data_IF_621877949142
#
_entry.id   IF_621877949142
#
_cell.length_a   1.000
_cell.length_b   1.000
_cell.length_c   1.000
_cell.angle_alpha   90.00
_cell.angle_beta   90.00
_cell.angle_gamma   90.00
#
_symmetry.space_group_name_H-M   'P 1'
#
loop_
_entity.id
_entity.type
_entity.pdbx_description
1 polymer ?
#
# COMPACT_ATOMS: atom_id res chain seq x y z
N UNK A 1 17.44 10.39 13.63
CA UNK A 1 16.08 9.26 13.39
C UNK A 1 16.24 8.99 12.03
N UNK A 2 15.85 7.65 12.09
CA UNK A 2 16.30 7.22 10.99
C UNK A 2 14.68 7.44 9.41
N UNK A 3 14.87 7.55 8.56
CA UNK A 3 13.90 7.97 7.51
C UNK A 3 12.90 6.66 7.42
N UNK A 4 11.81 6.98 7.80
CA UNK A 4 10.87 6.19 7.55
C UNK A 4 10.73 5.42 6.04
N UNK A 5 10.76 4.20 5.61
CA UNK A 5 10.92 3.72 4.32
C UNK A 5 9.04 3.29 3.88
N UNK A 6 8.89 4.30 3.34
CA UNK A 6 7.01 4.34 3.13
C UNK A 6 7.06 3.15 1.51
N UNK A 7 6.00 2.30 1.69
CA UNK A 7 5.71 1.72 -0.09
C UNK A 7 3.95 2.68 -0.19
N UNK A 8 3.70 3.28 -0.56
CA UNK A 8 2.25 3.73 -1.29
C UNK A 8 1.25 3.17 -2.01
N UNK A 9 0.42 2.48 -1.38
CA UNK A 9 -0.45 1.73 -2.68
C UNK A 9 -1.74 1.99 -2.83
N UNK A 10 -2.70 1.11 -3.39
CA UNK A 10 -3.87 1.20 -3.29
C UNK A 10 -4.39 -0.10 -3.00
N UNK A 11 -5.50 -0.22 -2.36
CA UNK A 11 -6.05 -1.47 -2.38
C UNK A 11 -6.10 -2.70 -3.17
N UNK A 12 -5.63 -3.73 -3.05
CA UNK A 12 -5.63 -4.94 -3.96
C UNK A 12 -4.79 -5.01 -4.85
N UNK A 13 -3.76 -4.14 -4.75
CA UNK A 13 -2.44 -4.26 -5.54
C UNK A 13 -1.29 -5.00 -5.38
N UNK A 14 -1.60 -6.14 -4.23
CA UNK A 14 -0.47 -6.79 -4.10
C UNK A 14 0.50 -6.50 -2.61
N UNK A 15 0.14 -5.24 -2.16
CA UNK A 15 0.85 -4.37 -1.24
C UNK A 15 1.19 -4.90 -0.21
N UNK A 16 0.33 -6.01 0.14
CA UNK A 16 0.74 -6.87 1.83
C UNK A 16 1.57 -7.98 0.99
N UNK A 17 1.69 -8.22 -0.23
CA UNK A 17 2.73 -9.32 -0.33
C UNK A 17 3.63 -8.63 -0.75
N UNK A 18 4.20 -8.06 -0.72
CA UNK A 18 5.61 -6.97 -0.93
C UNK A 18 6.07 -6.55 0.57
N UNK A 19 4.84 -6.20 1.26
CA UNK A 19 5.10 -6.19 3.36
C UNK A 19 5.34 -7.07 3.35
N UNK A 20 4.78 -8.21 2.85
CA UNK A 20 5.63 -9.96 3.88
C UNK A 20 7.28 -10.19 3.34
N UNK A 21 7.31 -10.11 1.96
CA UNK A 21 8.77 -9.75 1.70
C UNK A 21 9.54 -8.55 2.55
N UNK A 22 9.45 -7.40 3.23
CA UNK A 22 9.43 -6.79 3.63
C UNK A 22 9.92 -7.11 4.93
N UNK A 23 9.02 -8.01 5.80
CA UNK A 23 9.06 -8.68 7.19
C UNK A 23 9.76 -9.41 6.88
N UNK A 24 10.27 -10.66 5.80
CA UNK A 24 11.31 -11.58 5.72
C UNK A 24 12.72 -11.07 6.16
N UNK A 25 13.18 -10.05 5.20
CA UNK A 25 14.10 -9.09 5.43
C UNK A 25 14.95 -9.12 7.07
N UNK A 26 14.07 -8.69 7.80
CA UNK A 26 14.17 -8.48 9.28
C UNK A 26 15.07 -7.83 9.74
N UNK A 27 15.49 -6.62 8.87
CA UNK A 27 16.01 -5.45 9.08
C UNK A 27 15.38 -4.41 9.09
N UNK A 28 13.99 -4.28 9.04
CA UNK A 28 13.14 -3.26 9.36
C UNK A 28 11.87 -3.30 10.27
N UNK A 29 11.56 -2.47 11.24
CA UNK A 29 9.97 -2.74 12.09
C UNK A 29 8.90 -2.37 10.53
N UNK A 30 8.46 -3.56 10.22
CA UNK A 30 7.19 -3.20 9.42
C UNK A 30 5.74 -3.00 10.17
N UNK A 31 5.23 -1.96 9.48
CA UNK A 31 3.82 -2.29 10.34
C UNK A 31 2.93 -1.90 8.48
N UNK A 32 1.46 -2.43 9.77
CA UNK A 32 0.45 -2.48 8.59
C UNK A 32 -0.47 -1.29 8.49
N UNK A 33 -0.61 -0.80 7.59
CA UNK A 33 -1.60 0.48 7.76
C UNK A 33 -2.27 1.19 8.63
N UNK A 34 -0.76 1.75 9.69
CA UNK A 34 -1.20 2.24 11.08
C UNK A 34 -2.15 3.66 10.58
N UNK A 35 -2.09 3.97 9.89
CA UNK A 35 -2.83 5.33 9.43
C UNK A 35 -4.40 5.00 9.43
N UNK A 36 -4.43 3.92 8.28
CA UNK A 36 -5.22 3.34 8.06
C UNK A 36 -6.32 2.61 9.69
N UNK A 37 -5.13 2.17 10.74
CA UNK A 37 -6.31 1.92 11.55
C UNK A 37 -6.85 3.06 12.65
N UNK A 38 -6.07 4.36 12.19
CA UNK A 38 -6.86 5.36 13.09
C UNK A 38 -7.75 5.45 12.10
N UNK A 39 -7.76 5.51 10.50
CA UNK A 39 -8.86 5.79 9.83
C UNK A 39 -9.94 5.07 10.11
N UNK A 40 -10.13 4.37 10.54
CA UNK A 40 -11.19 3.13 10.45
C UNK A 40 -11.66 2.77 12.26
N UNK A 41 -10.66 2.98 13.19
CA UNK A 41 -11.09 2.54 14.46
C UNK A 41 -10.50 4.26 15.25
N UNK A 42 -9.78 4.93 14.99
CA UNK A 42 -9.35 5.95 15.68
C UNK A 42 -10.22 6.77 16.12
N UNK A 43 -10.35 7.63 17.51
CA UNK A 43 -11.24 8.60 18.46
C UNK A 43 -11.58 10.08 17.35
N UNK A 44 -10.77 10.21 16.24
CA UNK A 44 -10.41 11.04 15.04
C UNK A 44 -10.44 10.74 13.96
N UNK A 45 -11.46 9.14 14.04
CA UNK A 45 -11.91 8.70 12.50
C UNK A 45 -11.88 9.05 11.36
N UNK A 46 -11.62 8.86 10.17
CA UNK A 46 -12.47 9.78 8.58
C UNK A 46 -13.23 8.73 8.06
N UNK A 47 -12.91 7.35 8.06
CA UNK A 47 -13.93 6.45 7.39
C UNK A 47 -15.60 7.39 7.23
N UNK A 48 -15.94 6.94 5.83
CA UNK A 48 -17.50 7.20 6.27
C UNK A 48 -17.97 6.08 7.18
N UNK A 49 -19.39 6.83 8.01
CA UNK A 49 -19.88 6.10 9.30
C UNK A 49 -19.64 4.63 9.38
N UNK A 50 -20.49 4.36 8.46
CA UNK A 50 -20.38 2.87 8.22
C UNK A 50 -19.43 2.14 7.88
N UNK A 51 -18.68 2.39 8.01
CA UNK A 51 -17.24 1.86 7.73
C UNK A 51 -16.85 1.62 9.28
N UNK A 52 -16.93 2.61 9.67
CA UNK A 52 -16.48 2.93 11.15
C UNK A 52 -16.68 1.56 12.17
N UNK A 53 -15.40 1.50 12.67
CA UNK A 53 -15.53 0.20 13.41
C UNK A 53 -15.81 0.76 15.46
N UNK A 54 -15.36 -0.06 16.39
CA UNK A 54 -15.66 0.82 17.77
C UNK A 54 -14.44 1.60 17.62
N UNK A 55 -14.33 3.03 18.03
CA UNK A 55 -13.46 3.67 18.08
C UNK A 55 -12.58 2.85 19.77
N UNK A 56 -11.21 3.16 19.16
CA UNK A 56 -9.73 2.61 19.82
C UNK A 56 -9.75 3.74 20.61
N UNK A 57 -9.62 3.69 22.71
CA UNK A 57 -9.57 4.56 23.53
C UNK A 57 -8.02 4.70 23.14
N UNK A 58 -7.62 6.36 22.21
CA UNK A 58 -6.25 6.64 23.00
C UNK A 58 -5.70 6.07 21.18
N UNK A 59 -6.20 5.87 20.36
CA UNK A 59 -5.79 5.72 18.94
C UNK A 59 -6.38 6.95 18.24
N UNK A 60 -5.40 7.52 17.67
CA UNK A 60 -5.78 8.54 16.87
C UNK A 60 -4.54 8.85 15.33
N UNK A 61 -4.78 9.62 14.84
CA UNK A 61 -3.45 9.89 13.88
C UNK A 61 -2.18 10.82 14.38
N UNK A 62 -2.29 11.42 15.28
CA UNK A 62 -1.79 11.60 16.05
C UNK A 62 -0.52 11.20 17.15
N UNK A 63 -1.73 10.13 17.47
CA UNK A 63 -0.86 9.13 18.30
C UNK A 63 0.01 8.15 17.76
N UNK A 64 -0.74 7.67 16.48
CA UNK A 64 -0.19 6.73 14.92
C UNK A 64 1.24 7.33 14.57
N UNK A 65 1.40 9.28 14.78
CA UNK A 65 2.03 9.77 14.12
C UNK A 65 3.71 9.46 15.22
N UNK A 66 2.85 10.10 16.48
CA UNK A 66 3.95 10.09 17.73
C UNK A 66 5.05 8.46 17.92
N UNK A 67 3.92 7.45 17.36
CA UNK A 67 4.62 6.36 17.85
C UNK A 67 5.44 5.89 16.38
N UNK A 68 4.61 6.29 15.33
CA UNK A 68 6.22 5.98 14.00
C UNK A 68 7.16 6.48 14.22
N UNK A 69 7.45 7.98 14.78
CA UNK A 69 8.55 8.78 15.20
C UNK A 69 9.37 7.66 16.27
N UNK A 70 9.10 7.40 17.41
CA UNK A 70 9.59 6.81 18.06
C UNK A 70 10.12 5.48 18.09
N UNK A 71 9.36 4.50 17.10
CA UNK A 71 9.84 3.45 16.31
C UNK A 71 11.05 4.10 15.50
N UNK A 72 11.07 5.33 14.79
CA UNK A 72 12.39 5.55 13.83
C UNK A 72 13.70 6.09 14.55
N UNK A 73 13.29 6.67 15.55
CA UNK A 73 14.43 6.91 16.83
C UNK A 73 14.95 5.60 16.82
N UNK A 74 14.40 4.28 17.34
CA UNK A 74 15.20 3.09 17.70
C UNK A 74 15.62 2.35 16.41
N UNK A 75 15.45 2.61 15.65
CA UNK A 75 15.64 1.87 13.98
C UNK A 75 15.16 2.17 12.51
N UNK A 76 15.64 1.57 12.02
CA UNK A 76 14.95 1.36 10.65
C UNK A 76 13.22 1.12 10.67
N UNK A 77 12.59 1.99 10.06
CA UNK A 77 10.86 1.34 10.35
C UNK A 77 10.46 0.91 8.41
N UNK A 78 10.08 -0.09 8.28
CA UNK A 78 8.77 -0.05 6.91
C UNK A 78 7.21 0.70 7.31
N UNK A 79 6.67 0.81 6.51
CA UNK A 79 5.20 1.44 6.26
C UNK A 79 4.40 1.00 5.14
N UNK A 80 3.68 0.18 5.15
CA UNK A 80 2.92 -0.30 4.07
C UNK A 80 1.63 0.59 3.99
N UNK A 81 1.15 1.30 3.30
CA UNK A 81 0.09 2.36 3.75
C UNK A 81 -0.90 2.87 2.35
N UNK A 82 -1.82 3.19 2.35
CA UNK A 82 -2.74 4.01 1.39
C UNK A 82 -2.98 5.60 1.40
N UNK A 83 -2.20 6.00 0.64
CA UNK A 83 -2.68 7.26 -0.06
C UNK A 83 -3.81 8.27 1.14
N UNK A 84 -5.37 7.81 1.02
CA UNK A 84 -6.01 8.64 1.34
C UNK A 84 -6.34 8.39 3.05
N UNK A 85 -5.50 7.79 3.67
CA UNK A 85 -5.44 7.38 5.17
C UNK A 85 -4.77 8.83 5.74
N UNK A 86 -3.40 9.91 5.12
CA UNK A 86 -3.05 11.05 5.03
C UNK A 86 -2.97 12.17 4.56
N UNK A 87 -3.93 11.98 3.48
CA UNK A 87 -3.96 13.27 2.56
C UNK A 87 -4.72 14.41 3.19
N UNK A 88 -5.32 14.35 4.78
CA UNK A 88 -5.34 15.25 5.46
C UNK A 88 -4.76 15.75 6.56
N UNK A 89 -3.67 15.44 6.50
CA UNK A 89 -2.45 15.69 7.48
C UNK A 89 -1.10 15.87 6.66
N UNK A 90 -0.81 15.21 5.19
CA UNK A 90 0.73 15.00 4.93
C UNK A 90 0.73 16.71 3.96
N UNK A 91 1.47 17.18 4.94
CA UNK A 91 2.32 18.23 4.67
C UNK A 91 3.53 18.09 4.80
N UNK A 92 4.56 19.25 4.18
CA UNK A 92 6.02 19.20 3.54
C UNK A 92 6.72 18.40 4.87
N UNK A 93 6.51 19.19 6.16
CA UNK A 93 7.04 18.57 7.08
C UNK A 93 7.06 17.03 7.79
N UNK A 94 6.00 16.66 7.77
CA UNK A 94 5.25 15.17 7.76
C UNK A 94 6.05 14.63 6.29
N UNK A 95 5.56 14.91 5.66
CA UNK A 95 6.49 14.10 4.27
C UNK A 95 7.71 13.94 4.06
N UNK A 96 8.56 14.88 4.79
CA UNK A 96 10.02 14.66 4.63
C UNK A 96 10.66 13.97 5.65
N UNK A 97 10.00 12.98 6.47
CA UNK A 97 10.58 11.97 7.63
C UNK A 97 10.11 10.85 6.83
N UNK A 98 9.69 10.48 5.27
CA UNK A 98 9.86 9.20 4.61
C UNK A 98 10.73 9.29 3.63
N UNK A 99 11.18 7.97 2.99
CA UNK A 99 11.54 7.72 1.71
C UNK A 99 10.54 7.25 1.24
N UNK A 100 10.23 7.76 0.15
CA UNK A 100 8.30 7.67 -0.85
C UNK A 100 9.35 5.85 -2.04
N UNK A 101 7.97 5.56 -1.95
CA UNK A 101 8.00 4.25 -2.87
C UNK A 101 6.27 4.11 -3.35
N UNK A 102 5.81 3.88 -4.21
CA UNK A 102 4.83 3.49 -4.64
C UNK A 102 4.17 2.09 -5.25
N UNK A 103 3.38 1.69 -5.19
CA UNK A 103 2.75 0.21 -6.05
C UNK A 103 1.66 0.39 -6.38
N UNK A 104 1.56 0.44 -7.89
CA UNK A 104 0.52 0.49 -8.26
C UNK A 104 0.04 -0.99 -9.29
N UNK A 105 -1.16 -0.62 -9.74
CA UNK A 105 -1.81 -2.27 -9.94
C UNK A 105 -3.17 -1.52 -11.37
N UNK A 106 -3.12 -2.42 -12.57
CA UNK A 106 -3.83 -1.70 -13.45
C UNK A 106 -5.27 -1.70 -12.55
N UNK A 107 -6.26 -0.83 -13.04
CA UNK A 107 -7.44 -0.47 -12.30
C UNK A 107 -8.52 -1.98 -13.08
N UNK A 108 -8.17 -2.67 -13.82
CA UNK A 108 -8.80 -3.42 -14.58
C UNK A 108 -8.61 -4.82 -13.49
N UNK A 109 -7.55 -5.13 -13.00
CA UNK A 109 -7.55 -5.94 -11.95
C UNK A 109 -8.06 -5.91 -10.50
N UNK A 110 -8.07 -4.32 -10.02
CA UNK A 110 -7.64 -4.30 -8.72
C UNK A 110 -9.57 -4.07 -8.81
N UNK A 111 -10.01 -3.22 -9.31
CA UNK A 111 -11.40 -3.55 -9.57
C UNK A 111 -12.66 -4.06 -9.13
N UNK A 112 -12.40 -4.98 -9.90
CA UNK A 112 -12.88 -6.23 -9.77
C UNK A 112 -13.03 -7.32 -8.89
N UNK A 113 -11.59 -7.10 -7.61
CA UNK A 113 -10.88 -8.01 -7.01
C UNK A 113 -11.63 -6.98 -5.60
N UNK A 114 -12.03 -5.58 -5.99
CA UNK A 114 -12.40 -4.98 -4.97
C UNK A 114 -13.83 -4.99 -4.94
N UNK A 115 -14.65 -5.07 -5.86
CA UNK A 115 -15.66 -5.31 -5.97
C UNK A 115 -16.45 -6.61 -5.18
N UNK A 116 -15.87 -8.17 -5.49
CA UNK A 116 -15.72 -8.71 -4.91
C UNK A 116 -15.94 -9.05 -3.49
N UNK A 117 -15.51 -8.09 -2.62
CA UNK A 117 -15.39 -8.32 -0.92
C UNK A 117 -16.14 -6.79 -0.73
N UNK A 118 -16.20 -6.04 -1.51
CA UNK A 118 -16.99 -4.97 -1.46
C UNK A 118 -17.72 -4.40 -2.47
N UNK A 119 -18.67 -4.83 -2.93
CA UNK A 119 -19.37 -4.33 -3.61
C UNK A 119 -20.12 -2.95 -3.93
N UNK A 120 -20.26 -2.63 -2.72
CA UNK A 120 -20.81 -0.89 -2.60
C UNK A 120 -19.22 0.31 -2.44
N UNK A 121 -18.88 -0.26 -2.79
CA UNK A 121 -17.13 0.77 -2.48
C UNK A 121 -17.65 2.25 -3.09
N UNK A 122 -16.99 2.98 -2.94
CA UNK A 122 -16.52 4.60 -2.95
C UNK A 122 -15.53 5.24 -3.97
N UNK A 123 -15.72 5.65 -4.86
CA UNK A 123 -14.49 6.36 -5.93
C UNK A 123 -13.37 6.08 -5.38
N UNK A 124 -13.48 7.08 -3.74
CA UNK A 124 -12.65 7.64 -3.21
C UNK A 124 -11.41 6.53 -2.25
N UNK A 125 -12.45 5.21 -2.32
CA UNK A 125 -12.08 4.47 -1.37
C UNK A 125 -10.85 3.38 -2.23
N UNK A 126 -10.74 3.42 -3.82
CA UNK A 126 -9.92 2.80 -4.64
C UNK A 126 -8.43 3.83 -4.69
N UNK A 127 -8.39 4.63 -3.97
CA UNK A 127 -7.09 5.25 -3.62
C UNK A 127 -6.47 5.90 -4.92
N UNK A 128 -6.94 6.01 -5.69
CA UNK A 128 -5.71 6.08 -7.29
C UNK A 128 -5.65 7.15 -7.43
N UNK A 129 -6.73 8.46 -7.24
CA UNK A 129 -7.10 9.58 -7.07
C UNK A 129 -5.71 10.46 -6.21
N UNK A 130 -5.91 9.60 -5.24
CA UNK A 130 -4.76 10.22 -3.32
C UNK A 130 -3.69 9.56 -3.84
N UNK A 131 -3.23 8.75 -4.26
CA UNK A 131 -1.95 7.83 -4.87
C UNK A 131 -1.36 9.20 -5.57
N UNK A 132 -2.18 9.21 -7.01
CA UNK A 132 -1.68 10.71 -8.11
C UNK A 132 -1.26 11.77 -7.69
N UNK A 133 -2.37 12.41 -6.67
CA UNK A 133 -2.04 13.44 -5.88
C UNK A 133 -0.94 13.43 -5.09
N UNK A 134 -0.94 12.61 -4.57
CA UNK A 134 0.44 12.70 -3.11
C UNK A 134 2.34 12.48 -4.12
N UNK A 135 2.14 11.44 -5.21
CA UNK A 135 3.12 11.27 -6.44
C UNK A 135 3.67 12.39 -6.75
N UNK A 136 2.20 13.22 -7.23
CA UNK A 136 2.91 14.66 -7.76
C UNK A 136 3.21 15.91 -7.07
N UNK A 137 2.32 15.65 -5.89
CA UNK A 137 3.32 16.79 -4.92
C UNK A 137 4.78 16.51 -4.91
N UNK A 138 4.93 15.23 -4.01
CA UNK A 138 6.42 14.73 -3.76
C UNK A 138 7.45 14.79 -4.93
N UNK A 139 6.86 14.32 -6.23
CA UNK A 139 7.81 15.24 -7.20
C UNK A 139 8.22 16.36 -7.34
N UNK A 140 6.99 17.05 -7.41
CA UNK A 140 7.37 18.90 -7.38
C UNK A 140 7.70 18.88 -6.01
N UNK A 141 7.91 18.61 -5.09
CA UNK A 141 8.47 18.74 -3.66
C UNK A 141 10.49 18.48 -3.84
N UNK A 142 10.52 17.12 -4.01
CA UNK A 142 11.87 16.99 -4.23
C UNK A 142 12.51 16.77 -5.59
N UNK A 143 11.80 17.56 -6.36
CA UNK A 143 12.55 17.68 -8.24
C UNK A 143 12.49 16.39 -8.84
N UNK A 144 12.50 14.96 -8.19
CA UNK A 144 12.88 14.16 -8.96
C UNK A 144 11.45 13.30 -8.48
N UNK A 145 10.74 12.12 -8.93
CA UNK A 145 9.52 11.40 -8.74
C UNK A 145 9.98 10.09 -8.10
N UNK A 146 9.68 9.74 -6.78
CA UNK A 146 9.40 8.63 -6.26
C UNK A 146 9.60 7.14 -6.86
N UNK A 147 10.34 6.52 -6.66
CA UNK A 147 10.04 4.56 -7.46
C UNK A 147 8.90 4.84 -7.23
N UNK A 148 8.31 4.11 -8.37
CA UNK A 148 7.07 3.38 -8.60
C UNK A 148 7.46 1.69 -9.27
N UNK A 149 6.61 0.80 -8.70
CA UNK A 149 6.65 -0.61 -8.92
C UNK A 149 5.29 -0.28 -9.72
N UNK A 150 5.33 -1.29 -11.05
CA UNK A 150 4.11 -1.83 -11.22
C UNK A 150 3.97 -3.14 -10.50
N UNK A 151 2.34 -3.92 -10.02
CA UNK A 151 2.59 -4.85 -9.54
C UNK A 151 2.74 -6.18 -10.72
N UNK A 152 2.04 -6.00 -11.97
CA UNK A 152 2.49 -6.95 -12.71
C UNK A 152 4.09 -7.64 -13.19
N UNK A 153 4.70 -6.27 -13.74
CA UNK A 153 6.35 -6.40 -13.24
C UNK A 153 6.96 -6.93 -12.26
N UNK A 154 6.68 -6.57 -10.90
CA UNK A 154 7.31 -7.08 -9.93
C UNK A 154 6.55 -8.86 -9.75
N UNK A 155 5.78 -9.47 -10.19
CA UNK A 155 5.36 -10.86 -10.74
C UNK A 155 6.10 -11.13 -11.35
N UNK A 156 6.17 -10.90 -13.07
CA UNK A 156 6.80 -11.18 -14.39
C UNK A 156 8.33 -11.46 -13.81
N UNK A 157 9.00 -10.30 -13.10
CA UNK A 157 10.19 -10.50 -12.47
C UNK A 157 10.61 -9.80 -10.74
N UNK A 158 10.35 -10.91 -10.45
CA UNK A 158 10.46 -10.57 -8.75
C UNK A 158 12.07 -10.45 -8.28
N UNK A 159 13.07 -10.73 -8.67
CA UNK A 159 14.28 -10.43 -8.70
C UNK A 159 14.80 -9.21 -9.13
N UNK A 160 14.42 -9.02 -10.45
CA UNK A 160 14.84 -8.05 -10.55
C UNK A 160 14.49 -6.28 -10.68
N UNK A 161 13.17 -6.44 -10.05
CA UNK A 161 12.50 -5.26 -9.70
C UNK A 161 12.38 -4.85 -8.11
N UNK A 162 12.35 -6.32 -7.68
CA UNK A 162 12.56 -5.81 -6.41
C UNK A 162 14.41 -5.46 -5.74
N UNK A 163 15.28 -5.66 -6.50
CA UNK A 163 16.78 -5.16 -7.06
C UNK A 163 16.79 -3.51 -7.13
N UNK A 164 16.14 -3.69 -8.29
CA UNK A 164 15.67 -1.95 -8.46
C UNK A 164 15.29 -0.98 -7.64
N UNK A 165 13.91 -2.03 -6.91
CA UNK A 165 13.41 -0.56 -5.83
C UNK A 165 14.54 -0.43 -4.69
N UNK A 166 14.90 -1.67 -4.24
CA UNK A 166 16.21 -1.68 -3.42
C UNK A 166 17.40 -0.55 -3.48
N UNK A 167 17.86 -1.05 -5.31
CA UNK A 167 18.69 0.05 -5.15
C UNK A 167 18.11 1.47 -5.37
N UNK A 168 16.88 1.99 -5.85
CA UNK A 168 16.50 3.09 -5.57
C UNK A 168 15.71 4.02 -4.26
N UNK A 169 15.88 2.47 -3.29
CA UNK A 169 15.37 3.43 -2.14
C UNK A 169 16.22 3.54 -0.77
N UNK A 170 17.78 2.93 -1.79
CA UNK A 170 19.02 2.92 -0.82
C UNK A 170 19.28 1.36 0.58
N UNK A 171 18.59 0.72 -0.19
CA UNK A 171 18.89 -0.66 1.09
C UNK A 171 19.19 -1.83 0.16
N UNK A 172 19.84 -2.77 0.61
CA UNK A 172 20.57 -4.10 0.03
C UNK A 172 19.35 -4.64 -0.31
N UNK A 173 19.66 -5.25 -2.08
CA UNK A 173 19.22 -6.41 -2.11
C UNK A 173 19.39 -7.75 -1.46
N UNK A 174 17.87 -8.53 -1.00
CA UNK A 174 18.58 -9.78 -0.23
C UNK A 174 17.30 -10.75 -0.88
N UNK A 175 17.38 -11.84 -1.96
CA UNK A 175 17.02 -12.63 -2.29
C UNK A 175 16.03 -13.55 -1.69
N UNK A 176 16.69 -14.10 -0.74
CA UNK A 176 15.90 -14.50 0.58
C UNK A 176 14.62 -14.28 0.84
N UNK A 177 14.90 -12.75 1.09
CA UNK A 177 13.61 -12.23 1.10
C UNK A 177 12.12 -12.05 0.41
N UNK A 178 12.36 -13.09 -0.98
CA UNK A 178 11.48 -13.37 -2.07
C UNK A 178 10.59 -14.19 -1.75
N UNK A 179 10.71 -15.33 -0.82
CA UNK A 179 10.43 -16.50 -0.34
C UNK A 179 10.22 -16.66 1.26
N UNK A 180 9.03 -17.26 1.42
CA UNK A 180 8.44 -17.44 3.12
C UNK A 180 7.74 -18.49 3.10
N UNK A 181 7.41 -19.03 4.51
CA UNK A 181 6.76 -19.90 4.48
C UNK A 181 5.59 -19.98 4.85
N UNK A 182 4.47 -19.84 4.39
CA UNK A 182 3.03 -19.76 4.65
C UNK A 182 2.69 -18.48 6.16
N UNK A 183 2.37 -17.89 6.19
CA UNK A 183 2.42 -16.76 7.22
C UNK A 183 1.58 -17.32 7.93
N UNK A 184 2.25 -16.56 9.53
CA UNK A 184 1.36 -16.84 10.53
C UNK A 184 -0.01 -15.92 10.72
N UNK A 185 -0.62 -16.56 11.30
CA UNK A 185 -2.18 -15.89 11.32
C UNK A 185 -2.29 -14.78 12.10
N UNK A 186 -1.67 -14.53 13.09
CA UNK A 186 -1.48 -13.69 14.57
C UNK A 186 -0.71 -12.18 13.73
N UNK A 187 -0.72 -11.84 12.75
CA UNK A 187 0.37 -10.59 12.69
C UNK A 187 0.36 -9.71 11.35
N UNK A 188 -0.97 -9.75 10.81
CA UNK A 188 -0.68 -9.44 8.81
C UNK A 188 -1.84 -7.98 9.37
N UNK A 189 -3.43 -8.01 10.20
CA UNK A 189 -3.39 -6.69 9.61
C UNK A 189 -4.80 -6.62 10.91
N UNK A 190 -4.53 -5.55 11.20
CA UNK A 190 -6.34 -4.82 12.00
C UNK A 190 -7.40 -4.45 11.58
N UNK A 191 -7.17 -5.21 10.19
CA UNK A 191 -8.48 -5.70 9.06
C UNK A 191 -8.53 -6.61 8.66
N UNK A 192 -8.60 -7.95 9.25
CA UNK A 192 -8.44 -9.00 9.32
C UNK A 192 -10.12 -9.37 9.47
N UNK A 193 -10.87 -9.11 9.20
CA UNK A 193 -12.38 -9.58 9.70
C UNK A 193 -12.90 -10.12 8.39
N UNK A 194 -12.03 -10.96 7.68
CA UNK A 194 -12.36 -11.61 6.38
C UNK A 194 -11.56 -12.17 5.51
N UNK A 195 -11.63 -12.70 4.33
CA UNK A 195 -10.52 -13.78 3.31
C UNK A 195 -9.79 -12.80 2.59
N UNK A 196 -9.65 -11.48 3.09
CA UNK A 196 -9.19 -10.18 2.26
C UNK A 196 -7.39 -10.70 2.03
N UNK A 197 -6.66 -11.73 3.13
CA UNK A 197 -5.32 -12.11 3.01
C UNK A 197 -5.48 -13.63 3.02
N UNK A 198 -6.45 -14.42 2.49
CA UNK A 198 -6.30 -15.44 2.73
C UNK A 198 -5.34 -16.17 0.91
N UNK A 199 -5.02 -15.43 0.33
CA UNK A 199 -3.83 -15.69 -0.58
C UNK A 199 -2.53 -15.71 -0.47
N UNK A 200 -2.72 -14.33 0.34
CA UNK A 200 -0.94 -14.49 1.09
C UNK A 200 -0.85 -15.54 2.25
N UNK A 201 -1.92 -15.98 3.12
CA UNK A 201 -1.70 -17.20 3.59
C UNK A 201 -1.22 -18.29 2.65
N UNK A 202 -2.07 -18.65 1.76
CA UNK A 202 -1.50 -19.69 0.75
C UNK A 202 -0.04 -19.56 -0.27
N UNK A 203 0.63 -17.94 0.44
CA UNK A 203 1.68 -17.82 -0.49
C UNK A 203 2.90 -18.15 -0.06
N UNK A 204 3.99 -18.97 -0.61
CA UNK A 204 5.91 -18.74 -0.37
C UNK A 204 6.55 -18.01 -0.95
N UNK A 205 6.02 -16.72 -1.06
CA UNK A 205 6.84 -16.02 -2.59
C UNK A 205 5.70 -15.54 -3.33
N UNK A 206 6.27 -14.36 -3.87
CA UNK A 206 6.01 -13.65 -4.63
C UNK A 206 5.59 -13.78 -6.21
N UNK A 207 4.58 -14.92 -5.77
CA UNK A 207 4.09 -15.45 -7.10
C UNK A 207 2.55 -15.31 -7.64
N UNK A 208 2.41 -15.66 -9.20
CA UNK A 208 0.64 -14.89 -9.68
C UNK A 208 0.22 -16.25 -9.20
N UNK A 209 -0.98 -15.60 -8.89
CA UNK A 209 -2.28 -16.50 -7.99
C UNK A 209 -3.21 -15.74 -9.41
N UNK A 210 -3.63 -16.53 -10.10
CA UNK A 210 -4.47 -16.47 -11.30
C UNK A 210 -6.07 -16.37 -10.18
N UNK A 211 -7.12 -15.73 -11.23
CA UNK A 211 -8.16 -15.22 -10.45
C UNK A 211 -9.41 -15.14 -11.22
N UNK A 212 -10.82 -15.66 -11.11
CA UNK A 212 -11.80 -15.47 -12.12
C UNK A 212 -13.02 -14.63 -11.17
N UNK A 213 -12.38 -13.25 -11.41
CA UNK A 213 -13.22 -11.59 -11.02
C UNK A 213 -14.47 -11.93 -12.51
N UNK A 214 -15.40 -11.10 -12.04
CA UNK A 214 -15.97 -10.24 -12.63
C UNK A 214 -15.20 -9.46 -13.81
N UNK A 215 -15.90 -8.95 -15.22
CA UNK A 215 -15.02 -8.28 -15.91
C UNK A 215 -15.09 -6.70 -16.07
N UNK A 216 -14.70 -5.72 -15.86
CA UNK A 216 -14.94 -4.27 -15.87
C UNK A 216 -16.33 -3.94 -16.01
N UNK A 217 -16.73 -4.39 -17.14
CA UNK A 217 -18.17 -4.42 -18.14
C UNK A 217 -19.20 -5.20 -17.31
N UNK A 218 -19.02 -5.54 -16.05
CA UNK A 218 -20.33 -6.09 -15.37
C UNK A 218 -21.32 -5.37 -14.75
N UNK A 219 -21.23 -4.22 -14.30
CA UNK A 219 -21.86 -3.00 -13.85
C UNK A 219 -21.71 -1.74 -14.60
N UNK A 220 -22.15 -1.19 -14.17
CA UNK A 220 -21.79 0.75 -14.18
C UNK A 220 -21.09 1.44 -13.02
N UNK A 221 -21.36 0.61 -12.17
CA UNK A 221 -20.03 1.43 -10.96
C UNK A 221 -18.96 0.54 -11.43
N UNK A 222 -18.68 -0.35 -11.67
CA UNK A 222 -17.18 -1.01 -12.75
C UNK A 222 -16.40 -0.26 -13.16
N UNK A 223 -17.52 -0.24 -14.44
CA UNK A 223 -17.11 0.95 -16.16
C UNK A 223 -16.86 2.45 -15.59
N UNK A 224 -17.79 2.92 -14.33
CA UNK A 224 -17.31 4.23 -14.47
C UNK A 224 -16.10 4.74 -13.25
N UNK A 225 -15.70 3.54 -12.20
CA UNK A 225 -14.76 3.58 -11.97
C UNK A 225 -13.39 3.31 -12.16
N UNK A 226 -13.29 1.97 -12.94
CA UNK A 226 -11.86 1.99 -14.02
C UNK A 226 -11.91 3.47 -15.15
N UNK A 227 -13.03 3.68 -15.44
CA UNK A 227 -12.44 4.99 -16.45
C UNK A 227 -11.95 6.15 -15.58
N UNK A 228 -12.66 6.41 -13.94
CA UNK A 228 -11.99 7.42 -13.51
C UNK A 228 -10.46 6.83 -13.21
N UNK A 229 -10.05 6.09 -13.10
CA UNK A 229 -9.29 5.18 -12.09
C UNK A 229 -8.14 5.07 -12.88
N UNK A 230 -8.51 4.76 -14.76
CA UNK A 230 -7.14 4.75 -15.46
C UNK A 230 -6.32 5.38 -15.34
N UNK A 231 -6.68 7.53 -16.21
CA UNK A 231 -5.58 8.38 -16.37
C UNK A 231 -4.84 8.09 -15.15
N UNK A 232 -5.01 8.24 -13.98
CA UNK A 232 -4.17 8.21 -12.64
C UNK A 232 -3.02 6.70 -12.71
N UNK A 233 -3.66 5.79 -13.19
CA UNK A 233 -2.76 4.68 -12.99
C UNK A 233 -1.80 4.74 -14.43
N UNK A 234 -1.70 5.00 -15.50
CA UNK A 234 -1.24 5.34 -16.24
C UNK A 234 -0.49 6.36 -16.30
N UNK A 235 -0.79 7.32 -15.67
CA UNK A 235 0.32 8.74 -15.11
C UNK A 235 1.14 8.39 -13.93
N UNK A 236 1.58 6.98 -13.19
CA UNK A 236 2.38 6.66 -12.94
C UNK A 236 3.20 5.57 -13.29
N UNK A 237 2.45 4.87 -13.93
CA UNK A 237 2.63 3.59 -14.96
C UNK A 237 3.75 4.25 -16.04
N UNK A 238 3.83 5.39 -16.63
CA UNK A 238 5.01 5.86 -16.97
C UNK A 238 6.36 6.27 -16.03
N UNK A 239 6.77 6.31 -15.07
CA UNK A 239 7.35 6.13 -14.62
C UNK A 239 8.23 4.77 -13.39
N UNK A 240 7.34 3.46 -14.34
CA UNK A 240 7.83 2.60 -13.31
C UNK A 240 9.19 2.09 -13.62
N UNK A 241 9.77 1.52 -12.43
CA UNK A 241 10.86 1.09 -12.38
C UNK A 241 10.82 -0.22 -13.53
N UNK A 242 12.38 -0.50 -14.32
CA UNK A 242 12.38 -0.92 -15.36
C UNK A 242 13.46 -2.29 -14.90
N UNK A 243 13.30 -3.62 -14.83
CA UNK A 243 14.50 -4.46 -14.79
C UNK A 243 15.03 -4.61 -16.07
#
# INVERSE_FOLDING_TARGET
MHTILALWAVPRSRSTAFEQMMRERKDHHCLHEPFGEAWYLGEDRRCPPQRAGGPKPGLTSASVWSDLRAAAETGPVFVKEFPHYVTHMADDDFLDHFNHSFLIRDPAKTLPSMYDKWPDFEIAETGFAEQRSLFDRLTEHRGTPPPVIDAEDLMADPDGITSAWCDAVGIPFLTEALHWAAPREEAMSWYDSGSWHDNLRASTGLTIQQRDYVSIDHNDLLRHAYSTCRPHYEALFAHRLMA
#
